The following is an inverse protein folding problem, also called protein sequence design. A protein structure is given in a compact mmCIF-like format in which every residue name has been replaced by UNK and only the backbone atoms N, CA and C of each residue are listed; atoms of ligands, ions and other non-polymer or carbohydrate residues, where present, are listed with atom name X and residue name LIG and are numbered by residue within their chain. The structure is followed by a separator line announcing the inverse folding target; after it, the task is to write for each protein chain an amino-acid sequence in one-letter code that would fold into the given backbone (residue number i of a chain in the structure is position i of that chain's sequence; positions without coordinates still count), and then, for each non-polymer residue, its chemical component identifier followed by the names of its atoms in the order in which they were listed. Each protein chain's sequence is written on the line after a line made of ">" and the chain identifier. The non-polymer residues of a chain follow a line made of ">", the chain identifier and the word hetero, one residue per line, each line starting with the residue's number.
data_IF_191173090621
#
_entry.id   IF_191173090621
#
_cell.length_a   1.000
_cell.length_b   1.000
_cell.length_c   1.000
_cell.angle_alpha   90.00
_cell.angle_beta   90.00
_cell.angle_gamma   90.00
#
_symmetry.space_group_name_H-M   'P 1'
#
loop_
_entity.id
_entity.type
_entity.pdbx_description
1 polymer ?
#
# COMPACT_ATOMS: atom_id res chain seq x y z
N UNK A 1 0.35 6.29 10.47
CA UNK A 1 -0.67 5.32 11.04
C UNK A 1 0.10 4.61 9.86
N UNK A 2 -0.01 3.31 9.79
CA UNK A 2 0.53 2.27 8.50
C UNK A 2 -1.36 1.63 7.99
N UNK A 3 -1.28 1.88 6.73
CA UNK A 3 -2.18 1.05 6.32
C UNK A 3 -1.84 0.25 4.76
N UNK A 4 -2.35 -1.17 4.87
CA UNK A 4 -2.73 -2.07 3.89
C UNK A 4 -3.48 -2.03 3.02
N UNK A 5 -3.18 -1.57 2.03
CA UNK A 5 -4.21 -0.96 0.71
C UNK A 5 -4.08 -2.42 -0.46
N UNK A 6 -5.13 -2.96 -0.89
CA UNK A 6 -5.16 -3.80 -1.99
C UNK A 6 -6.08 -3.66 -2.96
N UNK A 7 -6.35 -3.24 -3.73
CA UNK A 7 -7.00 -3.25 -5.17
C UNK A 7 -7.18 -4.51 -5.73
N UNK A 8 -8.65 -5.16 -5.85
CA UNK A 8 -8.85 -6.26 -6.54
C UNK A 8 -9.98 -6.13 -7.62
N UNK A 9 -9.82 -5.83 -8.78
CA UNK A 9 -11.08 -5.45 -10.17
C UNK A 9 -11.63 -6.96 -10.46
N UNK A 10 -12.49 -6.85 -10.46
CA UNK A 10 -13.29 -8.24 -10.39
C UNK A 10 -13.65 -8.43 -12.27
N UNK A 11 -13.40 -9.36 -12.43
CA UNK A 11 -13.98 -9.68 -13.98
C UNK A 11 -12.76 -9.08 -14.85
N UNK A 12 -11.90 -8.70 -14.33
CA UNK A 12 -10.60 -8.40 -15.41
C UNK A 12 -9.90 -9.58 -15.50
N UNK A 13 -9.10 -9.65 -16.61
CA UNK A 13 -8.08 -11.11 -16.86
C UNK A 13 -6.74 -10.29 -16.70
N UNK A 14 -5.81 -10.62 -17.90
CA UNK A 14 -4.29 -10.38 -18.36
C UNK A 14 -4.43 -8.59 -17.65
N UNK A 15 -5.03 -7.61 -18.05
CA UNK A 15 -5.24 -6.26 -17.92
C UNK A 15 -5.50 -5.85 -16.46
N UNK A 16 -5.24 -7.01 -15.68
CA UNK A 16 -5.17 -6.26 -13.90
C UNK A 16 -3.86 -5.70 -13.80
N UNK A 17 -2.60 -6.35 -14.11
CA UNK A 17 -1.50 -5.38 -14.07
C UNK A 17 -1.48 -3.98 -14.60
N UNK A 18 -2.27 -3.40 -15.54
CA UNK A 18 -2.21 -2.15 -16.77
C UNK A 18 -3.04 -1.45 -15.56
N UNK A 19 -4.30 -1.87 -15.14
CA UNK A 19 -4.97 -1.29 -14.15
C UNK A 19 -4.38 -0.74 -12.62
N UNK A 20 -3.73 -1.89 -11.78
CA UNK A 20 -3.06 -1.56 -10.72
C UNK A 20 -1.93 -0.74 -11.29
N UNK A 21 -1.05 -0.80 -12.16
CA UNK A 21 -0.29 -0.13 -12.91
C UNK A 21 -0.67 1.93 -13.13
N UNK A 22 -1.96 1.92 -13.01
CA UNK A 22 -2.35 2.91 -12.81
C UNK A 22 -2.19 3.83 -11.68
N UNK A 23 -3.19 2.86 -10.42
CA UNK A 23 -3.13 3.03 -8.99
C UNK A 23 -1.58 3.08 -8.32
N UNK A 24 -0.64 2.56 -8.55
CA UNK A 24 0.98 2.76 -8.58
C UNK A 24 0.89 4.14 -8.96
N UNK A 25 1.14 4.63 -10.18
CA UNK A 25 1.18 5.82 -10.71
C UNK A 25 0.66 6.94 -9.58
N UNK A 26 -0.45 6.97 -9.09
CA UNK A 26 -0.90 7.91 -8.38
C UNK A 26 -0.36 7.88 -6.71
N UNK A 27 0.33 6.19 -6.40
CA UNK A 27 0.58 6.51 -5.28
C UNK A 27 2.10 6.93 -5.57
N UNK A 28 3.20 6.71 -6.55
CA UNK A 28 4.39 6.85 -6.53
C UNK A 28 4.37 8.85 -6.91
N UNK A 29 3.03 9.35 -6.89
CA UNK A 29 2.99 10.87 -7.10
C UNK A 29 2.83 11.45 -5.87
N UNK A 30 2.37 10.71 -4.79
CA UNK A 30 1.74 11.04 -3.78
C UNK A 30 3.61 11.07 -2.71
N UNK A 31 3.62 11.95 -2.63
CA UNK A 31 5.07 12.40 -1.61
C UNK A 31 4.89 11.45 0.19
N UNK A 32 3.81 10.45 0.30
CA UNK A 32 3.97 9.26 1.16
C UNK A 32 4.51 8.37 1.25
N UNK A 33 5.02 8.07 2.33
CA UNK A 33 6.37 6.60 2.32
C UNK A 33 5.49 5.54 2.48
N UNK A 34 5.76 4.91 0.81
CA UNK A 34 5.10 3.60 0.82
C UNK A 34 6.20 2.22 0.92
N UNK A 35 5.27 0.90 1.00
CA UNK A 35 5.68 -0.29 0.21
C UNK A 35 5.20 -1.05 -0.39
N UNK A 36 5.72 -1.39 -1.32
CA UNK A 36 4.89 -2.46 -2.99
C UNK A 36 5.62 -3.58 -2.46
N UNK A 37 3.76 -4.31 -2.33
CA UNK A 37 4.16 -5.91 -1.96
C UNK A 37 3.73 -6.81 -3.17
N UNK A 38 3.33 -8.33 -3.14
CA UNK A 38 3.38 -8.65 -3.94
C UNK A 38 1.86 -9.15 -3.78
N UNK A 39 1.22 -8.51 -3.09
CA UNK A 39 -0.29 -8.38 -2.54
C UNK A 39 -0.76 -7.15 -2.64
N UNK A 40 -0.37 -6.32 -2.49
CA UNK A 40 -0.95 -4.94 -1.98
C UNK A 40 0.51 -3.78 -1.84
N UNK A 41 -0.05 -3.05 -1.37
CA UNK A 41 0.67 -1.78 -0.99
C UNK A 41 0.59 -1.16 0.60
N UNK A 42 2.01 -1.19 1.61
CA UNK A 42 1.46 -0.22 2.67
C UNK A 42 2.29 0.66 2.51
N UNK A 43 1.15 1.94 3.10
CA UNK A 43 1.41 3.26 3.08
C UNK A 43 1.14 3.62 4.30
N UNK A 44 2.52 4.78 4.58
CA UNK A 44 2.85 5.09 6.14
C UNK A 44 1.80 6.93 5.94
N UNK A 45 1.04 7.19 6.93
CA UNK A 45 1.08 8.66 6.65
C UNK A 45 -0.54 8.91 7.56
N UNK A 46 -1.31 10.15 7.28
CA UNK A 46 -1.77 10.30 8.26
C UNK A 46 -3.63 9.82 7.59
N UNK A 47 -4.82 9.49 8.35
CA UNK A 47 -6.13 9.28 8.23
C UNK A 47 -6.48 9.56 6.86
N UNK A 48 -6.28 11.10 7.26
CA UNK A 48 -7.24 11.57 5.59
C UNK A 48 -6.59 11.45 4.47
N UNK A 49 -4.83 11.64 4.32
CA UNK A 49 -3.95 11.30 3.10
C UNK A 49 -4.27 9.98 2.64
N UNK A 50 -4.28 8.94 3.59
CA UNK A 50 -4.11 7.42 2.96
C UNK A 50 -5.86 7.36 2.49
N UNK A 51 -6.81 7.77 3.03
CA UNK A 51 -7.51 7.58 2.67
C UNK A 51 -8.29 8.17 1.40
N UNK A 52 -7.76 9.35 1.07
CA UNK A 52 -8.29 10.19 0.30
C UNK A 52 -6.89 9.70 -1.27
N UNK A 53 -6.22 9.09 -0.81
CA UNK A 53 -5.34 8.43 -1.75
C UNK A 53 -5.71 7.52 -2.17
N UNK A 54 -6.32 6.24 -1.06
CA UNK A 54 -6.62 5.15 -1.43
C UNK A 54 -8.11 5.36 -2.94
N UNK A 55 -8.56 6.18 -2.29
CA UNK A 55 -9.90 6.65 -2.82
C UNK A 55 -9.81 7.26 -4.58
N UNK A 56 -8.49 8.28 -4.67
CA UNK A 56 -7.88 8.12 -5.93
C UNK A 56 -7.67 7.45 -6.82
N UNK A 57 -7.02 6.21 -6.18
CA UNK A 57 -6.54 5.01 -6.60
C UNK A 57 -7.95 4.39 -7.59
N UNK A 58 -8.76 4.07 -6.25
CA UNK A 58 -10.19 3.16 -6.57
C UNK A 58 -10.87 3.60 -8.04
N UNK A 59 -11.16 5.14 -7.95
CA UNK A 59 -11.96 5.86 -9.05
C UNK A 59 -11.17 5.56 -10.08
N UNK A 60 -9.70 5.69 -10.37
CA UNK A 60 -9.21 5.72 -11.27
C UNK A 60 -9.11 4.15 -11.77
N UNK A 61 -9.01 3.16 -10.56
CA UNK A 61 -9.56 1.99 -11.74
C UNK A 61 -10.66 1.70 -12.27
N UNK A 62 -11.98 2.26 -11.61
CA UNK A 62 -13.31 2.20 -11.95
C UNK A 62 -13.53 2.92 -13.04
N UNK A 63 -12.81 3.63 -13.25
CA UNK A 63 -13.11 4.35 -14.81
C UNK A 63 -12.97 3.11 -16.07
N UNK A 64 -12.67 1.84 -15.80
CA UNK A 64 -11.83 0.95 -16.69
C UNK A 64 -12.65 -0.53 -15.94
N UNK A 65 -12.81 -0.67 -15.05
CA UNK A 65 -13.32 -1.63 -14.14
C UNK A 65 -14.70 -1.68 -13.90
N UNK A 66 -15.82 -2.65 -14.25
CA UNK A 66 -16.96 -3.04 -14.03
C UNK A 66 -17.11 -3.06 -12.58
N UNK A 67 -16.31 -3.75 -11.65
CA UNK A 67 -16.50 -3.87 -10.20
C UNK A 67 -15.18 -4.01 -9.84
N UNK A 68 -14.86 -3.58 -8.24
CA UNK A 68 -13.85 -3.66 -7.41
C UNK A 68 -14.38 -3.61 -6.03
N UNK A 69 -13.08 -5.03 -5.59
CA UNK A 69 -13.22 -4.82 -3.82
C UNK A 69 -11.98 -4.14 -3.81
N UNK A 70 -11.82 -3.49 -3.13
CA UNK A 70 -10.92 -2.80 -2.20
C UNK A 70 -11.18 -2.78 -0.83
N UNK A 71 -9.48 -3.55 -0.20
CA UNK A 71 -9.68 -3.81 1.44
C UNK A 71 -8.36 -2.98 1.40
N UNK A 72 -8.65 -1.81 3.17
CA UNK A 72 -8.15 -1.06 3.73
C UNK A 72 -7.65 -1.90 5.22
N UNK A 73 -6.77 -2.32 5.47
CA UNK A 73 -6.18 -3.08 6.84
C UNK A 73 -5.57 -1.32 7.12
N UNK A 74 -5.94 -0.78 8.61
CA UNK A 74 -5.23 0.36 9.53
C UNK A 74 -4.48 -0.44 10.88
N UNK A 75 -3.46 0.00 10.90
CA UNK A 75 -2.99 0.11 12.07
C UNK A 75 -2.09 1.48 12.59
N UNK A 76 -3.67 1.74 13.26
CA UNK A 76 -3.33 3.52 14.00
C UNK A 76 -2.86 3.49 15.39
N UNK A 77 -1.53 3.45 15.83
CA UNK A 77 -0.88 4.00 17.12
C UNK A 77 -0.76 5.16 17.29
N UNK A 78 -0.88 5.96 18.18
CA UNK A 78 -0.65 7.06 18.84
C UNK A 78 0.99 6.48 19.25
N UNK A 79 1.63 7.59 18.93
CA UNK A 79 3.05 8.50 19.43
C UNK A 79 4.48 7.39 18.51
N UNK A 80 3.61 7.13 17.45
CA UNK A 80 5.16 5.96 16.74
C UNK A 80 4.86 6.82 15.38
N UNK A 81 6.39 7.29 14.60
CA UNK A 81 6.43 7.41 13.29
C UNK A 81 7.42 6.55 12.70
N UNK A 82 7.90 6.96 11.28
CA UNK A 82 8.84 5.81 10.75
C UNK A 82 8.56 4.55 10.92
N UNK A 83 7.30 3.82 10.79
CA UNK A 83 6.91 2.69 11.39
C UNK A 83 7.33 1.42 10.56
N UNK A 84 7.13 1.69 8.76
CA UNK A 84 7.45 1.10 8.13
C UNK A 84 9.08 0.35 8.38
N UNK A 85 9.82 1.07 8.09
CA UNK A 85 11.35 1.12 8.41
C UNK A 85 11.19 0.15 9.86
N UNK A 86 11.03 0.89 10.86
CA UNK A 86 11.29 0.59 12.25
C UNK A 86 10.92 -0.81 12.48
N UNK A 87 9.14 -0.95 12.33
CA UNK A 87 9.10 -2.53 12.85
C UNK A 87 10.10 -3.95 12.17
N UNK A 88 10.57 -3.51 10.87
CA UNK A 88 11.14 -4.63 9.66
C UNK A 88 12.37 -4.40 11.12
N UNK A 89 13.31 -3.66 11.41
CA UNK A 89 13.93 -3.17 11.72
C UNK A 89 14.34 -4.27 13.41
N UNK A 90 13.42 -3.88 13.82
CA UNK A 90 12.90 -4.41 14.96
C UNK A 90 12.75 -6.02 15.58
N UNK A 91 12.17 -6.08 14.29
CA UNK A 91 12.16 -8.01 14.25
C UNK A 91 13.51 -8.58 13.53
N UNK A 92 14.07 -7.98 12.53
CA UNK A 92 15.67 -8.18 11.97
C UNK A 92 16.91 -8.35 13.16
N UNK A 93 17.01 -7.37 14.16
CA UNK A 93 17.32 -7.46 15.14
C UNK A 93 16.95 -8.65 16.53
N UNK A 94 15.82 -8.65 16.32
CA UNK A 94 15.34 -9.67 17.54
C UNK A 94 15.43 -11.34 16.98
N UNK A 95 15.59 -11.28 15.64
CA UNK A 95 16.27 -12.69 15.05
C UNK A 95 17.44 -12.88 14.80
N UNK A 96 18.46 -11.85 15.26
CA UNK A 96 19.62 -11.49 14.51
C UNK A 96 20.55 -11.95 13.41
N UNK A 97 18.94 -11.33 12.00
CA UNK A 97 19.72 -11.60 10.93
C UNK A 97 19.13 -10.94 9.92
N UNK A 98 19.53 -10.33 8.77
CA UNK A 98 18.44 -9.62 7.96
C UNK A 98 17.76 -10.35 7.28
N UNK A 99 16.93 -9.56 6.79
CA UNK A 99 15.64 -10.44 6.70
C UNK A 99 15.17 -10.23 5.10
N UNK A 100 14.37 -11.10 3.74
CA UNK A 100 14.41 -10.63 2.40
C UNK A 100 13.17 -9.60 2.41
N UNK A 101 13.36 -8.45 2.45
CA UNK A 101 12.41 -7.01 2.16
C UNK A 101 12.63 -6.89 0.96
N UNK A 102 11.09 -6.67 0.39
CA UNK A 102 11.00 -6.39 -0.65
C UNK A 102 11.43 -5.16 -1.54
N UNK A 103 12.28 -4.51 -0.44
CA UNK A 103 12.78 -2.86 -0.61
C UNK A 103 12.89 -1.95 0.24
N UNK A 104 13.42 -2.97 1.57
CA UNK A 104 13.87 -2.08 3.05
C UNK A 104 15.33 -2.20 2.44
N UNK A 105 16.19 -1.74 1.94
CA UNK A 105 17.61 -1.78 1.70
C UNK A 105 18.06 -0.02 2.28
#
# INVERSE_FOLDING_TARGET
>A
MLAYVNFVPIGTGEEMKELLAKAMKIIHKSELDYQLTSMGVIIEGDWNEIMTLAKKCHDEIMNFAERMSTTITVDDRKDMTERLKKNVLEIEYAIGGALKTGGLT
#
